data_IF_014494338865
#
_entry.id   IF_014494338865
#
_cell.length_a   1.000
_cell.length_b   1.000
_cell.length_c   1.000
_cell.angle_alpha   90.00
_cell.angle_beta   90.00
_cell.angle_gamma   90.00
#
_symmetry.space_group_name_H-M   'P 1'
#
loop_
_entity.id
_entity.type
_entity.pdbx_description
1 polymer ?
#
# COMPACT_ATOMS: atom_id res chain seq x y z
N UNK A 1 28.98 -7.32 16.67
CA UNK A 1 27.49 -6.24 16.64
C UNK A 1 26.40 -7.14 16.80
N UNK A 2 25.43 -6.22 17.60
CA UNK A 2 23.90 -6.69 17.95
C UNK A 2 23.09 -6.97 16.83
N UNK A 3 21.98 -7.74 17.47
CA UNK A 3 20.93 -8.24 16.24
C UNK A 3 20.15 -7.06 16.06
N UNK A 4 19.92 -6.26 16.92
CA UNK A 4 19.46 -4.80 16.45
C UNK A 4 20.26 -3.66 15.65
N UNK A 5 21.41 -4.04 15.83
CA UNK A 5 22.39 -2.83 14.75
C UNK A 5 22.10 -3.34 13.29
N UNK A 6 22.52 -4.75 13.18
CA UNK A 6 22.14 -5.01 11.94
C UNK A 6 20.43 -5.28 11.07
N UNK A 7 19.82 -5.01 12.37
CA UNK A 7 18.12 -5.22 11.63
C UNK A 7 18.21 -3.39 11.16
N UNK A 8 18.96 -2.39 12.30
CA UNK A 8 19.07 -0.81 11.33
C UNK A 8 19.73 -0.66 10.18
N UNK A 9 20.63 -1.56 10.51
CA UNK A 9 21.57 -1.01 9.02
C UNK A 9 20.98 -1.87 7.65
N UNK A 10 19.93 -2.97 7.79
CA UNK A 10 19.46 -3.56 6.78
C UNK A 10 18.68 -2.66 6.30
N UNK A 11 17.29 -2.02 7.12
CA UNK A 11 16.48 -1.25 7.03
C UNK A 11 17.35 -0.01 6.22
N UNK A 12 18.19 0.65 6.70
CA UNK A 12 18.75 2.15 6.23
C UNK A 12 19.31 1.45 4.60
N UNK A 13 19.74 0.55 4.58
CA UNK A 13 20.45 -0.01 3.01
C UNK A 13 18.91 -0.18 2.10
N UNK A 14 18.19 -0.64 2.71
CA UNK A 14 16.65 -0.64 2.06
C UNK A 14 16.32 0.11 1.22
N UNK A 15 15.59 1.29 2.64
CA UNK A 15 15.55 2.60 2.39
C UNK A 15 16.39 3.34 1.49
N UNK A 16 17.32 3.54 1.75
CA UNK A 16 18.73 3.76 0.20
C UNK A 16 18.14 3.58 -1.16
N UNK A 17 18.20 2.15 -1.59
CA UNK A 17 17.53 1.10 -2.63
C UNK A 17 16.40 1.47 -2.89
N UNK A 18 15.09 2.28 -1.97
CA UNK A 18 14.09 2.29 -2.35
C UNK A 18 13.96 3.69 -2.87
N UNK A 19 15.17 4.51 -2.18
CA UNK A 19 14.86 5.79 -3.06
C UNK A 19 16.04 6.04 -4.02
N UNK A 20 16.46 4.88 -4.54
CA UNK A 20 17.22 4.83 -5.85
C UNK A 20 16.18 4.80 -6.95
N UNK A 21 14.96 4.03 -6.77
CA UNK A 21 14.13 3.23 -7.99
C UNK A 21 13.23 4.65 -8.51
N UNK A 22 13.44 4.64 -10.18
CA UNK A 22 13.24 5.64 -10.93
C UNK A 22 12.07 5.38 -10.71
N UNK A 23 11.28 6.63 -10.34
CA UNK A 23 9.83 6.70 -10.51
C UNK A 23 8.68 6.27 -11.52
N UNK A 24 9.72 6.63 -12.73
CA UNK A 24 8.90 6.08 -14.09
C UNK A 24 8.79 4.27 -14.98
N UNK A 25 9.72 3.50 -14.03
CA UNK A 25 9.46 2.10 -13.65
C UNK A 25 8.69 1.84 -12.96
N UNK A 26 8.00 2.52 -12.18
CA UNK A 26 6.63 1.87 -11.41
C UNK A 26 5.39 2.07 -12.50
N UNK A 27 4.81 1.00 -11.79
CA UNK A 27 3.26 0.37 -13.05
C UNK A 27 2.19 2.12 -12.71
N UNK A 28 1.87 2.73 -13.72
CA UNK A 28 0.91 3.46 -14.18
C UNK A 28 -0.09 4.48 -12.69
N UNK A 29 0.13 5.24 -12.33
CA UNK A 29 -0.11 6.01 -10.93
C UNK A 29 0.20 5.47 -9.88
N UNK A 30 1.17 4.80 -9.50
CA UNK A 30 2.40 4.31 -8.66
C UNK A 30 3.46 5.46 -8.61
N UNK A 31 3.15 5.88 -6.58
CA UNK A 31 4.69 6.41 -6.62
C UNK A 31 5.18 5.63 -5.17
N UNK A 32 6.53 6.34 -5.30
CA UNK A 32 7.56 5.75 -4.14
C UNK A 32 8.16 6.65 -3.84
N UNK A 33 7.95 7.07 -1.84
CA UNK A 33 8.62 8.22 -1.29
C UNK A 33 8.90 7.49 0.30
N UNK A 34 10.26 7.27 0.18
CA UNK A 34 11.01 7.29 1.59
C UNK A 34 10.49 5.28 1.11
N UNK A 35 9.53 5.10 2.12
CA UNK A 35 9.36 3.47 2.30
C UNK A 35 7.77 3.30 2.12
N UNK A 36 7.21 4.14 1.74
CA UNK A 36 5.65 3.79 1.24
C UNK A 36 5.33 4.46 -0.39
N UNK A 37 5.21 3.03 -0.73
CA UNK A 37 4.61 2.97 -1.86
C UNK A 37 2.93 3.40 -1.74
N UNK A 38 2.82 4.12 -2.85
CA UNK A 38 1.37 4.56 -3.03
C UNK A 38 0.95 5.20 -3.96
N UNK A 39 -0.39 5.28 -4.37
CA UNK A 39 -1.31 5.79 -5.36
C UNK A 39 -2.53 6.76 -5.06
N UNK A 40 -2.98 7.47 -5.75
CA UNK A 40 -3.93 8.52 -5.44
C UNK A 40 -4.60 8.91 -6.91
N UNK A 41 -6.23 8.13 -5.96
CA UNK A 41 -6.77 8.55 -7.85
C UNK A 41 -6.49 9.72 -8.84
N UNK A 42 -7.06 9.63 -9.77
CA UNK A 42 -7.00 10.63 -10.89
C UNK A 42 -7.49 12.01 -10.65
N UNK A 43 -8.65 11.88 -10.25
CA UNK A 43 -9.47 13.00 -9.30
C UNK A 43 -9.50 13.41 -7.77
N UNK A 44 -8.71 13.49 -7.29
CA UNK A 44 -8.36 13.69 -5.99
C UNK A 44 -9.85 14.29 -5.14
N UNK A 45 -9.85 13.35 -4.04
CA UNK A 45 -10.75 13.92 -3.14
C UNK A 45 -10.41 14.75 -1.64
N UNK A 46 -11.13 15.76 -2.05
CA UNK A 46 -11.17 16.48 -0.83
C UNK A 46 -11.43 16.64 0.86
N UNK A 47 -11.46 16.24 1.98
CA UNK A 47 -12.20 15.75 3.06
C UNK A 47 -11.53 16.18 4.07
N UNK A 48 -12.39 16.54 5.19
CA UNK A 48 -11.83 16.67 6.92
C UNK A 48 -11.84 15.12 7.19
N UNK A 49 -12.46 14.29 6.91
CA UNK A 49 -12.78 13.26 7.22
C UNK A 49 -11.68 11.93 6.52
N UNK A 50 -11.36 11.12 7.32
CA UNK A 50 -10.04 9.92 6.61
C UNK A 50 -11.33 8.42 6.75
N UNK A 51 -11.14 7.81 6.29
CA UNK A 51 -11.53 6.24 6.83
C UNK A 51 -10.53 5.57 6.37
N UNK A 52 -9.48 5.27 7.41
CA UNK A 52 -8.23 4.25 7.00
C UNK A 52 -8.91 3.23 7.46
N UNK A 53 -8.69 1.95 6.38
CA UNK A 53 -8.88 1.14 5.85
C UNK A 53 -7.47 -0.31 5.77
N UNK A 54 -7.22 -1.16 6.45
CA UNK A 54 -6.47 -2.11 6.60
C UNK A 54 -6.89 -2.43 5.08
N UNK A 55 -5.74 -3.77 4.58
CA UNK A 55 -5.88 -4.40 3.28
C UNK A 55 -5.89 -5.86 3.42
N UNK A 56 -5.29 -6.16 3.97
CA UNK A 56 -5.35 -8.15 4.08
C UNK A 56 -6.17 -8.18 5.37
N UNK A 57 -7.10 -9.14 4.75
CA UNK A 57 -7.82 -9.75 6.00
C UNK A 57 -9.08 -8.68 6.08
N UNK A 58 -8.93 -7.42 5.42
CA UNK A 58 -10.08 -6.55 5.88
C UNK A 58 -10.66 -6.10 4.59
N UNK A 59 -10.25 -5.91 3.43
CA UNK A 59 -10.77 -5.54 2.31
C UNK A 59 -10.80 -6.77 1.34
N UNK A 60 -9.48 -7.44 1.48
CA UNK A 60 -9.07 -9.03 0.89
C UNK A 60 -9.25 -9.45 1.67
N UNK A 61 -9.80 -11.05 1.32
CA UNK A 61 -9.93 -12.46 1.92
C UNK A 61 -9.33 -13.34 0.87
N UNK A 62 -8.66 -14.54 1.41
CA UNK A 62 -8.12 -15.57 0.79
C UNK A 62 -6.42 -15.46 -0.04
N UNK A 63 -6.06 -16.59 -0.73
CA UNK A 63 -4.57 -16.70 -1.32
C UNK A 63 -4.06 -15.82 -1.99
N UNK A 64 -3.67 -16.54 -3.08
CA UNK A 64 -3.26 -15.64 -4.21
C UNK A 64 -3.69 -14.85 -5.46
N UNK A 65 -5.85 -15.21 -5.21
CA UNK A 65 -6.75 -14.84 -5.62
C UNK A 65 -7.06 -13.71 -4.80
N UNK A 66 -7.58 -12.24 -5.61
CA UNK A 66 -8.03 -11.39 -4.82
C UNK A 66 -9.50 -11.72 -4.93
N UNK A 67 -10.27 -11.92 -3.79
CA UNK A 67 -11.54 -12.11 -3.18
C UNK A 67 -12.23 -10.88 -2.48
N UNK A 68 -13.04 -10.33 -2.47
CA UNK A 68 -13.31 -9.10 -1.09
C UNK A 68 -13.95 -10.26 0.36
N UNK A 69 -13.62 -9.54 1.30
CA UNK A 69 -13.79 -10.66 2.66
C UNK A 69 -15.39 -10.35 2.86
N UNK A 70 -16.05 -9.78 2.38
CA UNK A 70 -17.35 -9.45 2.35
C UNK A 70 -17.90 -8.94 1.57
N UNK A 71 -19.10 -9.74 0.51
CA UNK A 71 -19.61 -8.82 0.17
C UNK A 71 -20.53 -7.41 -0.12
N UNK A 72 -20.58 -6.83 1.73
CA UNK A 72 -21.00 -5.68 2.00
C UNK A 72 -19.84 -4.39 2.10
N UNK A 73 -18.63 -5.10 1.82
CA UNK A 73 -17.69 -3.81 1.49
C UNK A 73 -17.84 -2.94 0.24
N UNK A 74 -18.76 -3.56 -0.26
CA UNK A 74 -18.73 -2.19 -1.56
C UNK A 74 -20.12 -1.04 -1.05
N UNK A 75 -21.14 -1.53 -0.51
CA UNK A 75 -21.83 -0.56 0.16
C UNK A 75 -21.16 0.36 1.34
N UNK A 76 -20.70 -0.42 1.91
CA UNK A 76 -20.04 0.41 2.57
C UNK A 76 -19.21 1.34 2.70
N UNK A 77 -18.30 1.46 1.50
CA UNK A 77 -17.20 2.11 0.78
C UNK A 77 -18.24 3.07 0.12
N UNK A 78 -19.24 3.25 -0.24
CA UNK A 78 -20.28 4.54 -0.98
C UNK A 78 -21.03 4.65 0.33
N UNK A 79 -21.57 4.20 1.19
CA UNK A 79 -22.05 5.10 2.10
C UNK A 79 -21.10 6.27 3.31
N UNK A 80 -20.10 5.52 3.60
CA UNK A 80 -19.12 6.51 3.65
C UNK A 80 -18.02 7.56 2.92
N UNK A 81 -18.23 7.27 1.92
CA UNK A 81 -18.03 8.20 0.69
C UNK A 81 -18.98 9.43 0.31
N UNK A 82 -20.11 8.91 0.37
CA UNK A 82 -21.30 9.73 -0.54
C UNK A 82 -22.02 10.55 0.61
N UNK A 83 -22.18 9.44 1.70
CA UNK A 83 -23.12 10.17 2.74
C UNK A 83 -22.46 10.61 3.65
N UNK A 84 -21.21 10.06 3.74
CA UNK A 84 -20.59 10.73 5.44
C UNK A 84 -19.59 12.15 4.99
N UNK A 85 -19.13 11.43 3.44
CA UNK A 85 -17.93 12.65 3.14
C UNK A 85 -16.22 12.04 3.59
N UNK A 86 -16.15 10.92 3.69
CA UNK A 86 -15.11 9.93 3.75
C UNK A 86 -14.16 10.52 2.82
N UNK A 87 -12.79 10.66 3.03
CA UNK A 87 -11.86 10.04 2.40
C UNK A 87 -11.54 8.74 2.30
N UNK A 88 -11.15 7.93 1.32
CA UNK A 88 -11.57 6.56 1.57
C UNK A 88 -9.79 6.44 1.44
N UNK A 89 -8.99 6.07 2.49
CA UNK A 89 -7.54 5.57 2.72
C UNK A 89 -7.54 4.51 2.96
N UNK A 90 -6.55 3.29 2.13
CA UNK A 90 -6.43 2.22 2.73
C UNK A 90 -4.42 2.38 3.14
N UNK A 91 -4.07 1.51 4.31
CA UNK A 91 -3.14 1.57 4.82
C UNK A 91 -2.63 0.54 5.27
N UNK A 92 -1.76 0.03 4.98
CA UNK A 92 -1.47 -1.76 5.04
C UNK A 92 0.26 -1.59 5.09
N UNK A 93 0.37 -2.93 5.87
CA UNK A 93 2.04 -3.26 6.24
C UNK A 93 2.63 -4.12 5.28
N UNK A 94 3.32 -3.83 4.31
CA UNK A 94 4.33 -5.06 3.49
C UNK A 94 5.33 -4.79 3.71
N UNK A 95 5.50 -5.91 4.89
CA UNK A 95 7.17 -6.13 5.68
C UNK A 95 7.84 -6.99 4.74
N UNK A 96 7.16 -7.92 3.83
CA UNK A 96 8.22 -8.68 3.10
C UNK A 96 8.65 -7.69 2.04
N UNK A 97 8.22 -6.97 1.44
CA UNK A 97 8.42 -6.05 0.14
C UNK A 97 9.19 -4.60 0.45
N UNK A 98 10.14 -4.84 -0.32
CA UNK A 98 11.27 -3.90 -0.60
C UNK A 98 12.55 -4.12 0.53
N UNK A 99 12.73 -6.09 0.50
CA UNK A 99 13.79 -6.23 1.06
C UNK A 99 15.27 -6.70 0.19
N UNK A 100 15.05 -6.08 -1.24
CA UNK A 100 16.01 -7.04 -2.18
C UNK A 100 17.07 -6.29 -1.98
N UNK A 101 18.72 -6.84 -2.54
CA UNK A 101 19.78 -6.65 -2.95
C UNK A 101 20.24 -5.49 -3.29
N UNK A 102 19.49 -5.77 -4.70
CA UNK A 102 19.49 -4.99 -5.97
C UNK A 102 18.48 -4.56 -6.37
N UNK A 103 18.82 -3.69 -7.45
CA UNK A 103 17.62 -2.33 -7.86
C UNK A 103 16.49 -3.36 -8.81
N UNK A 104 17.25 -4.34 -9.84
CA UNK A 104 16.35 -4.76 -10.55
C UNK A 104 15.39 -5.96 -9.64
N UNK A 105 16.07 -6.68 -8.74
CA UNK A 105 14.81 -7.41 -8.10
C UNK A 105 14.14 -7.03 -6.96
N UNK A 106 14.16 -5.70 -6.71
CA UNK A 106 13.63 -4.44 -6.33
C UNK A 106 12.27 -4.14 -7.01
N UNK A 107 12.66 -3.71 -8.12
CA UNK A 107 11.27 -3.73 -9.10
C UNK A 107 10.63 -4.46 -9.45
N UNK A 108 11.01 -5.24 -9.59
CA UNK A 108 10.28 -6.84 -10.00
C UNK A 108 9.30 -7.19 -8.52
N UNK A 109 9.70 -6.95 -7.14
CA UNK A 109 9.49 -7.12 -5.90
C UNK A 109 8.05 -6.22 -6.27
N UNK A 110 8.28 -4.83 -6.36
CA UNK A 110 7.60 -3.99 -6.08
C UNK A 110 6.22 -3.96 -7.38
N UNK A 111 6.95 -4.48 -8.79
CA UNK A 111 5.76 -4.60 -9.57
C UNK A 111 4.63 -6.16 -8.95
N UNK A 112 5.24 -7.19 -8.57
CA UNK A 112 4.70 -8.28 -7.78
C UNK A 112 3.64 -8.04 -7.10
N UNK A 113 4.34 -7.31 -6.05
CA UNK A 113 3.24 -6.12 -4.99
C UNK A 113 2.03 -5.78 -5.52
N UNK A 114 2.20 -4.94 -6.14
CA UNK A 114 1.90 -4.36 -7.49
C UNK A 114 0.51 -5.06 -8.03
N UNK A 115 1.20 -5.82 -9.23
CA UNK A 115 0.67 -6.21 -10.15
C UNK A 115 -0.31 -7.65 -9.99
N UNK A 116 0.78 -8.44 -9.16
CA UNK A 116 0.45 -10.10 -8.79
C UNK A 116 -0.48 -9.89 -7.61
N UNK A 117 -0.10 -8.77 -6.47
CA UNK A 117 -0.34 -9.08 -5.05
C UNK A 117 -1.50 -7.89 -4.91
N UNK A 118 -2.43 -7.84 -5.73
CA UNK A 118 -3.94 -7.62 -5.87
C UNK A 118 -4.60 -6.29 -5.36
N UNK A 119 -3.54 -5.57 -5.20
CA UNK A 119 -3.47 -4.11 -5.19
C UNK A 119 -4.20 -3.57 -6.74
N UNK A 120 -3.76 -4.06 -8.05
CA UNK A 120 -4.32 -3.56 -8.86
C UNK A 120 -5.63 -4.40 -9.79
N UNK A 121 -5.75 -5.77 -8.70
CA UNK A 121 -7.08 -6.22 -9.04
C UNK A 121 -8.44 -5.52 -8.40
N UNK A 122 -8.04 -5.37 -6.82
CA UNK A 122 -8.76 -4.14 -6.65
C UNK A 122 -9.03 -2.89 -7.02
N UNK A 123 -8.30 -2.34 -7.21
CA UNK A 123 -7.98 -1.27 -7.68
C UNK A 123 -8.46 -0.90 -9.32
N UNK A 124 -8.61 -1.69 -9.81
CA UNK A 124 -9.55 -2.13 -11.32
C UNK A 124 -11.24 -2.03 -10.65
N UNK A 125 -11.10 -2.93 -9.93
CA UNK A 125 -12.34 -3.43 -9.61
C UNK A 125 -13.00 -2.03 -9.27
N UNK A 126 -12.30 -0.91 -8.64
CA UNK A 126 -13.01 0.29 -7.99
C UNK A 126 -13.02 0.99 -9.11
N UNK A 127 -12.00 1.01 -9.64
CA UNK A 127 -11.95 2.19 -11.21
C UNK A 127 -12.59 2.28 -12.36
N UNK A 128 -12.99 0.62 -12.59
CA UNK A 128 -13.73 0.03 -14.03
C UNK A 128 -15.24 -0.36 -13.90
N UNK A 129 -15.56 -0.79 -12.67
CA UNK A 129 -16.98 -0.88 -12.10
C UNK A 129 -17.72 -0.38 -11.99
N UNK A 130 -17.88 1.08 -12.45
CA UNK A 130 -18.53 2.37 -12.25
C UNK A 130 -18.51 2.93 -10.72
N UNK A 131 -17.31 2.47 -10.25
CA UNK A 131 -16.95 3.13 -8.86
C UNK A 131 -16.07 3.82 -8.72
N UNK A 132 -16.03 4.99 -10.09
CA UNK A 132 -14.72 5.83 -10.10
C UNK A 132 -14.54 7.01 -8.77
N UNK A 133 -15.96 7.36 -8.77
CA UNK A 133 -16.70 8.05 -7.65
C UNK A 133 -16.50 7.91 -6.13
N UNK A 134 -15.53 6.45 -6.17
CA UNK A 134 -14.82 6.15 -4.23
C UNK A 134 -13.61 6.98 -4.26
N UNK A 135 -12.98 7.31 -5.03
CA UNK A 135 -11.79 7.72 -5.48
C UNK A 135 -11.14 7.10 -4.48
N UNK A 136 -10.50 5.87 -4.20
CA UNK A 136 -9.66 5.44 -3.28
C UNK A 136 -8.10 6.17 -3.25
N UNK A 137 -7.69 5.82 -1.73
CA UNK A 137 -6.17 6.51 -1.68
C UNK A 137 -5.46 4.85 -0.92
N UNK A 138 -4.09 4.66 -1.54
CA UNK A 138 -3.60 3.69 -1.07
C UNK A 138 -2.32 3.86 -0.58
N UNK A 139 -1.68 3.67 0.73
CA UNK A 139 -0.60 3.84 0.94
C UNK A 139 -0.22 2.49 1.85
N UNK A 140 1.25 1.86 1.30
CA UNK A 140 1.68 0.42 1.95
C UNK A 140 3.04 0.93 1.97
N UNK A 141 3.25 0.51 3.66
CA UNK A 141 4.46 0.32 4.04
C UNK A 141 5.49 -0.81 4.08
N UNK A 142 6.57 -0.46 3.27
CA UNK A 142 7.52 -1.55 2.71
C UNK A 142 8.71 -1.37 3.99
N UNK A 143 9.20 -2.53 3.74
CA UNK A 143 10.94 -2.66 4.08
C UNK A 143 11.05 -2.95 5.46
N UNK A 144 10.17 -2.78 6.56
CA UNK A 144 10.25 -3.05 8.40
C UNK A 144 11.99 -3.99 8.59
N UNK A 145 11.39 -5.26 7.62
CA UNK A 145 12.32 -6.57 8.30
C UNK A 145 11.56 -6.39 9.95
N UNK A 146 13.19 -7.21 10.73
CA UNK A 146 12.66 -6.98 12.11
C UNK A 146 12.98 -5.80 13.01
N UNK A 147 12.70 -4.37 12.85
CA UNK A 147 12.81 -3.30 13.38
C UNK A 147 11.39 -3.34 14.73
N UNK A 148 12.40 -2.64 15.42
CA UNK A 148 11.33 -2.39 16.65
C UNK A 148 9.93 -1.21 16.03
N UNK A 149 9.42 -1.37 16.77
CA UNK A 149 7.76 -0.42 16.82
C UNK A 149 8.22 0.96 17.18
N UNK A 150 7.94 1.85 16.36
CA UNK A 150 8.73 3.42 15.81
C UNK A 150 9.51 3.95 15.64
N UNK A 151 10.16 2.67 14.93
CA UNK A 151 11.46 2.78 13.55
C UNK A 151 11.37 3.60 12.33
N UNK A 152 9.91 3.25 11.90
CA UNK A 152 9.56 3.04 10.86
C UNK A 152 8.08 4.72 11.19
N UNK A 153 8.24 5.74 10.94
CA UNK A 153 7.03 6.39 11.46
C UNK A 153 5.94 6.78 10.49
N UNK A 154 6.11 5.55 9.01
CA UNK A 154 4.58 5.62 8.21
C UNK A 154 4.16 4.20 8.04
N UNK A 155 4.18 3.17 9.40
CA UNK A 155 3.62 2.06 9.51
C UNK A 155 2.60 2.15 10.78
N UNK A 156 1.45 1.69 10.48
CA UNK A 156 0.25 1.06 11.45
C UNK A 156 0.87 0.61 12.36
N UNK A 157 0.44 1.15 13.48
CA UNK A 157 0.72 0.62 14.94
C UNK A 157 0.27 -1.11 14.72
N UNK A 158 1.15 -2.00 15.54
CA UNK A 158 0.56 -3.42 15.60
C UNK A 158 0.17 -3.81 16.85
#
# INVERSE_FOLDING_TARGET
>A
MSRRSKAIEKYLRNKELLSSIDQGSLPCGWRLHDTILYRTPREGYHSSKVMAIDFDNTLKHGGERWELSSLRIPEALARFRHDQGFKLCIFTNQSSAGRMVDEQALLMDLHSLIRNSRFDSFLLWVDSSCRDDLGVYVFAALARGDLPSGYDGYRKPE
#
